data_IF_700982015564
#
_entry.id   IF_700982015564
#
_cell.length_a   1.000
_cell.length_b   1.000
_cell.length_c   1.000
_cell.angle_alpha   90.00
_cell.angle_beta   90.00
_cell.angle_gamma   90.00
#
_symmetry.space_group_name_H-M   'P 1'
#
loop_
_entity.id
_entity.type
_entity.pdbx_description
1 polymer ?
#
# COMPACT_ATOMS: atom_id res chain seq x y z
N UNK A 1 -27.76 30.92 22.23
CA UNK A 1 -27.92 29.27 22.33
C UNK A 1 -26.97 28.82 23.49
N UNK A 2 -27.32 28.50 24.68
CA UNK A 2 -26.31 28.29 25.45
C UNK A 2 -26.13 26.57 25.40
N UNK A 3 -24.79 26.78 24.69
CA UNK A 3 -23.95 25.24 25.17
C UNK A 3 -23.33 25.28 26.41
N UNK A 4 -23.42 24.06 26.72
CA UNK A 4 -22.51 23.23 27.70
C UNK A 4 -21.47 22.02 26.55
N UNK A 5 -19.80 22.82 26.68
CA UNK A 5 -18.92 21.86 26.06
C UNK A 5 -18.20 21.31 27.23
N UNK A 6 -18.02 20.00 27.03
CA UNK A 6 -17.09 18.90 27.73
C UNK A 6 -15.66 18.60 26.86
N UNK A 7 -14.59 18.93 27.51
CA UNK A 7 -13.58 17.83 26.62
C UNK A 7 -12.81 17.12 28.02
N UNK A 8 -13.08 16.15 27.45
CA UNK A 8 -12.73 14.92 28.53
C UNK A 8 -11.67 13.90 28.00
N UNK A 9 -10.84 13.34 28.70
CA UNK A 9 -9.78 12.45 28.38
C UNK A 9 -8.86 11.76 29.48
N UNK A 10 -9.16 10.33 29.30
CA UNK A 10 -8.85 9.21 30.09
C UNK A 10 -7.73 8.58 29.01
N UNK A 11 -7.06 8.14 30.71
CA UNK A 11 -5.95 6.83 30.22
C UNK A 11 -6.25 5.59 30.10
N UNK A 12 -5.76 4.84 29.33
CA UNK A 12 -6.10 3.02 29.19
C UNK A 12 -6.68 2.72 30.51
N UNK A 13 -5.70 3.23 31.18
CA UNK A 13 -6.09 2.30 32.65
C UNK A 13 -7.17 3.25 33.27
N UNK A 14 -7.85 4.03 32.86
CA UNK A 14 -9.22 5.09 33.37
C UNK A 14 -9.01 6.11 34.37
N UNK A 15 -7.56 6.53 34.03
CA UNK A 15 -7.36 7.97 35.08
C UNK A 15 -7.67 9.06 34.41
N UNK A 16 -8.46 9.86 34.54
CA UNK A 16 -9.03 11.39 34.27
C UNK A 16 -7.90 12.18 34.40
N UNK A 17 -7.23 12.27 32.94
CA UNK A 17 -6.48 13.20 32.98
C UNK A 17 -6.54 14.99 32.04
N UNK A 18 -8.04 14.79 31.63
CA UNK A 18 -8.47 15.88 31.03
C UNK A 18 -10.01 16.11 31.34
N UNK A 19 -10.23 17.05 31.77
CA UNK A 19 -11.68 17.41 32.36
C UNK A 19 -11.78 18.98 32.69
N UNK A 20 -12.17 19.46 31.28
CA UNK A 20 -12.53 20.71 31.14
C UNK A 20 -13.70 21.29 30.84
N UNK A 21 -14.74 21.96 31.44
CA UNK A 21 -15.72 22.22 31.11
C UNK A 21 -16.19 23.70 31.16
N UNK A 22 -16.74 24.17 29.48
CA UNK A 22 -17.39 25.91 29.51
C UNK A 22 -18.70 25.59 28.78
N UNK A 23 -19.32 26.77 29.67
CA UNK A 23 -20.69 27.05 28.97
C UNK A 23 -20.51 28.29 28.39
N UNK A 24 -20.88 28.94 27.17
CA UNK A 24 -21.24 29.61 25.77
C UNK A 24 -22.31 29.62 25.60
N UNK A 25 -22.54 30.95 25.33
CA UNK A 25 -23.38 31.49 24.55
C UNK A 25 -22.88 31.46 23.19
N UNK A 26 -23.82 31.12 21.96
CA UNK A 26 -23.68 31.28 21.00
C UNK A 26 -25.04 32.32 20.09
N UNK A 27 -24.78 33.38 19.60
CA UNK A 27 -26.08 34.05 18.69
C UNK A 27 -25.96 33.82 17.66
N UNK A 28 -27.38 34.30 17.50
CA UNK A 28 -28.56 33.49 16.08
C UNK A 28 -27.21 34.81 14.97
N UNK A 29 -27.61 33.27 13.92
CA UNK A 29 -26.33 34.18 12.69
C UNK A 29 -25.23 34.26 13.05
N UNK A 30 -24.28 33.46 13.86
CA UNK A 30 -22.90 33.86 14.47
C UNK A 30 -21.90 33.10 14.65
N UNK A 31 -20.85 33.02 14.40
CA UNK A 31 -19.81 31.57 15.30
C UNK A 31 -19.33 32.44 16.10
N UNK A 32 -18.78 31.31 16.84
CA UNK A 32 -17.90 31.23 18.68
C UNK A 32 -16.79 30.57 18.49
N UNK A 33 -15.63 31.36 18.40
CA UNK A 33 -14.40 29.90 18.48
C UNK A 33 -14.30 30.12 20.04
N UNK A 34 -14.12 29.31 20.38
CA UNK A 34 -13.77 28.50 21.55
C UNK A 34 -12.04 28.04 22.02
N UNK A 35 -11.48 28.48 22.44
CA UNK A 35 -9.98 28.07 22.98
C UNK A 35 -10.03 27.44 24.25
N UNK A 36 -9.20 26.05 24.24
CA UNK A 36 -9.03 25.00 25.24
C UNK A 36 -7.31 24.79 25.40
N UNK A 37 -7.12 25.23 26.19
CA UNK A 37 -5.38 25.26 26.52
C UNK A 37 -5.37 23.78 27.02
N UNK A 38 -4.49 22.80 26.31
CA UNK A 38 -3.61 21.83 26.67
C UNK A 38 -2.76 21.21 27.49
N UNK A 39 -2.81 20.71 28.45
CA UNK A 39 -2.05 20.37 28.93
C UNK A 39 -0.63 19.82 28.92
N UNK A 40 0.66 19.97 29.62
CA UNK A 40 2.09 19.48 28.73
C UNK A 40 2.42 18.04 28.69
N UNK A 41 1.08 17.94 29.89
CA UNK A 41 1.70 16.24 31.01
C UNK A 41 0.71 15.08 30.23
N UNK A 42 -0.25 15.19 28.78
CA UNK A 42 -1.11 14.77 28.10
C UNK A 42 -0.25 13.31 27.80
N UNK A 43 -1.20 12.03 27.97
CA UNK A 43 -0.45 10.79 27.71
C UNK A 43 -1.66 9.72 26.53
N UNK A 44 -1.37 9.20 26.13
CA UNK A 44 -1.96 7.87 25.23
C UNK A 44 -3.58 7.92 26.24
N UNK A 45 -4.63 7.80 25.81
CA UNK A 45 -5.42 7.45 26.00
C UNK A 45 -7.07 7.86 25.32
N UNK A 46 -8.10 7.79 25.81
CA UNK A 46 -9.25 8.31 24.81
C UNK A 46 -9.76 9.91 25.09
N UNK A 47 -9.70 10.47 24.03
CA UNK A 47 -10.30 11.69 24.35
C UNK A 47 -11.70 12.18 23.46
N UNK A 48 -12.48 12.95 24.12
CA UNK A 48 -13.51 13.13 23.64
C UNK A 48 -13.95 14.71 23.91
N UNK A 49 -14.76 15.36 22.96
CA UNK A 49 -15.80 16.18 23.29
C UNK A 49 -17.07 16.30 23.19
N UNK A 50 -17.87 17.02 24.05
CA UNK A 50 -19.25 16.66 23.97
C UNK A 50 -19.75 18.20 24.20
N UNK A 51 -20.87 18.13 23.10
CA UNK A 51 -21.54 19.46 23.16
C UNK A 51 -23.01 19.34 23.56
N UNK A 52 -23.23 19.83 24.47
CA UNK A 52 -24.81 19.92 24.66
C UNK A 52 -25.59 21.18 24.81
N UNK A 53 -26.55 21.30 24.58
CA UNK A 53 -27.84 22.51 24.36
C UNK A 53 -28.57 22.61 25.78
N UNK A 54 -28.11 23.52 26.23
CA UNK A 54 -29.17 24.10 27.30
C UNK A 54 -30.14 24.88 27.47
N UNK A 55 -30.85 25.25 28.36
CA UNK A 55 -31.95 25.82 28.45
C UNK A 55 -33.03 25.80 27.60
N UNK A 56 -34.07 24.67 27.10
CA UNK A 56 -34.77 24.31 26.90
C UNK A 56 -34.81 23.90 24.86
N UNK A 57 -32.93 24.00 24.52
CA UNK A 57 -33.10 23.92 23.44
C UNK A 57 -31.73 22.23 23.19
N UNK A 58 -32.87 21.60 22.81
CA UNK A 58 -32.16 19.76 22.81
C UNK A 58 -31.43 19.51 21.61
N UNK A 59 -30.28 19.99 22.39
CA UNK A 59 -29.18 19.51 21.71
C UNK A 59 -27.99 18.76 21.99
N UNK A 60 -27.20 17.23 21.33
CA UNK A 60 -26.43 16.67 21.50
C UNK A 60 -25.21 16.22 20.77
N UNK A 61 -24.14 16.48 20.89
CA UNK A 61 -22.95 15.97 19.99
C UNK A 61 -21.97 15.49 20.70
N UNK A 62 -21.25 14.37 20.18
CA UNK A 62 -20.33 13.70 20.58
C UNK A 62 -18.98 13.43 19.72
N UNK A 63 -17.86 14.22 19.94
CA UNK A 63 -16.80 13.60 18.78
C UNK A 63 -15.66 12.66 19.57
N UNK A 64 -14.73 11.72 19.09
CA UNK A 64 -13.84 11.04 19.65
C UNK A 64 -12.45 12.07 19.03
N UNK A 65 -11.34 12.20 19.78
CA UNK A 65 -10.32 12.97 19.45
C UNK A 65 -9.19 12.00 19.81
N UNK A 66 -8.37 12.08 18.58
CA UNK A 66 -6.81 11.31 18.53
C UNK A 66 -5.59 12.14 19.09
N UNK A 67 -5.76 11.66 20.06
CA UNK A 67 -4.46 11.89 20.33
C UNK A 67 -2.79 11.61 20.22
N UNK A 68 -2.17 12.56 19.63
CA UNK A 68 -0.78 12.56 18.74
C UNK A 68 0.70 12.99 19.67
N UNK A 69 0.91 11.77 20.21
CA UNK A 69 2.31 11.99 21.03
C UNK A 69 3.42 12.57 20.53
N UNK A 70 3.41 12.76 19.05
CA UNK A 70 5.11 13.09 18.04
C UNK A 70 4.20 14.25 17.34
N UNK A 71 4.73 15.34 17.07
CA UNK A 71 4.68 16.48 16.69
C UNK A 71 5.92 16.43 15.06
N UNK A 72 6.11 14.93 14.51
CA UNK A 72 7.31 14.45 13.67
C UNK A 72 6.41 13.56 12.80
N UNK A 73 6.97 13.46 11.19
CA UNK A 73 6.17 12.17 10.71
C UNK A 73 7.64 11.71 10.16
N UNK A 74 7.41 10.21 10.08
CA UNK A 74 8.87 9.69 9.30
C UNK A 74 8.29 8.91 8.43
N UNK A 75 8.84 8.41 7.02
CA UNK A 75 8.81 8.03 5.87
C UNK A 75 10.39 6.73 6.13
N UNK A 76 9.92 5.61 5.06
CA UNK A 76 11.35 4.82 4.88
C UNK A 76 10.90 4.72 3.03
N UNK A 77 11.54 4.86 2.39
CA UNK A 77 11.85 4.71 0.98
C UNK A 77 12.91 3.73 1.00
N UNK A 78 12.46 2.49 -0.01
CA UNK A 78 13.28 1.49 -0.01
C UNK A 78 13.47 1.29 -1.91
N UNK A 79 14.77 0.99 -2.22
CA UNK A 79 14.85 1.17 -3.96
C UNK A 79 14.01 0.16 -4.71
N UNK A 80 13.68 -1.61 -3.85
CA UNK A 80 13.16 -2.14 -4.70
C UNK A 80 11.73 -3.06 -3.06
N UNK A 81 11.33 -3.00 -3.37
CA UNK A 81 10.19 -3.95 -2.61
C UNK A 81 10.55 -5.64 -2.59
N UNK A 82 11.76 -5.98 -3.51
CA UNK A 82 12.10 -7.39 -3.27
C UNK A 82 13.55 -7.51 -3.72
N UNK A 83 14.60 -8.29 -2.98
CA UNK A 83 15.51 -8.64 -3.32
C UNK A 83 15.81 -10.46 -3.33
N UNK A 84 16.94 -9.98 -4.49
CA UNK A 84 18.19 -11.21 -4.27
C UNK A 84 19.12 -11.37 -3.10
N UNK A 85 19.61 -12.50 -2.69
CA UNK A 85 20.61 -13.18 -2.15
C UNK A 85 21.82 -12.56 -3.22
N UNK A 86 22.87 -11.83 -2.11
CA UNK A 86 23.98 -10.67 -2.85
C UNK A 86 23.53 -9.71 -2.88
N UNK A 87 22.19 -9.03 -3.46
CA UNK A 87 21.38 -7.97 -3.37
C UNK A 87 22.33 -6.66 -2.57
N UNK A 88 22.23 -5.65 -2.73
CA UNK A 88 22.33 -4.39 -1.86
C UNK A 88 21.15 -3.49 -1.73
N UNK A 89 20.49 -3.74 -0.74
CA UNK A 89 19.30 -2.81 0.00
C UNK A 89 19.57 -1.26 -0.04
N UNK A 90 19.22 -0.44 -1.04
CA UNK A 90 19.18 0.90 -0.41
C UNK A 90 18.11 2.03 0.06
N UNK A 91 18.17 2.11 1.10
CA UNK A 91 16.88 3.18 2.08
C UNK A 91 17.38 4.44 2.45
N UNK A 92 16.56 5.08 2.27
CA UNK A 92 16.24 6.29 2.94
C UNK A 92 15.20 6.64 4.01
N UNK A 93 15.74 7.46 5.32
CA UNK A 93 14.52 7.61 6.17
C UNK A 93 14.66 8.82 5.98
N UNK A 94 13.58 9.47 6.04
CA UNK A 94 12.93 10.60 6.27
C UNK A 94 12.42 10.89 7.10
N UNK A 95 12.85 12.21 7.87
CA UNK A 95 11.56 13.09 9.20
C UNK A 95 11.82 14.42 8.58
N UNK A 96 10.25 14.82 8.90
CA UNK A 96 9.78 16.01 8.68
C UNK A 96 8.60 16.37 10.11
N UNK A 97 8.81 17.72 10.46
CA UNK A 97 7.81 18.25 10.94
C UNK A 97 6.26 18.41 10.76
N UNK A 98 5.55 19.35 11.52
CA UNK A 98 4.11 20.05 11.14
C UNK A 98 4.26 20.70 9.82
N UNK A 99 5.44 21.49 9.79
CA UNK A 99 5.24 22.45 8.36
C UNK A 99 6.47 21.44 7.29
N UNK A 100 6.10 20.26 7.51
CA UNK A 100 6.97 19.26 6.28
C UNK A 100 8.61 19.84 6.02
N UNK A 101 9.34 20.62 7.27
CA UNK A 101 10.37 20.67 6.94
C UNK A 101 11.61 19.73 8.21
N UNK A 102 12.88 20.09 7.31
CA UNK A 102 13.36 19.04 8.80
C UNK A 102 13.32 19.50 10.23
N UNK A 103 12.58 18.81 11.20
CA UNK A 103 12.73 19.17 12.40
C UNK A 103 14.57 19.73 13.01
N UNK A 104 13.90 20.86 13.69
CA UNK A 104 15.14 21.66 14.10
C UNK A 104 15.66 20.83 15.35
N UNK A 105 14.99 20.21 16.37
CA UNK A 105 15.08 19.24 17.44
C UNK A 105 15.83 18.22 17.12
N UNK A 106 15.14 17.10 16.08
CA UNK A 106 15.77 16.29 15.71
C UNK A 106 16.82 15.95 14.72
N UNK A 107 18.04 15.79 15.13
CA UNK A 107 19.03 16.03 14.37
C UNK A 107 20.19 14.47 14.19
N UNK A 108 19.48 13.14 14.60
CA UNK A 108 19.89 12.16 14.27
C UNK A 108 18.57 11.27 14.75
N UNK A 109 18.32 9.86 14.02
CA UNK A 109 17.64 8.64 14.28
C UNK A 109 18.17 7.78 15.08
N UNK A 110 17.37 6.63 15.04
CA UNK A 110 17.70 5.49 15.54
C UNK A 110 17.14 4.42 14.48
N UNK A 111 18.46 4.14 13.71
CA UNK A 111 17.66 2.41 12.73
C UNK A 111 18.09 1.45 12.87
N UNK A 112 17.35 0.48 13.01
CA UNK A 112 17.61 -1.45 12.67
C UNK A 112 16.86 -2.27 11.49
N UNK A 113 17.71 -2.85 11.25
CA UNK A 113 17.43 -3.53 10.39
C UNK A 113 17.06 -5.15 11.04
N UNK A 114 16.40 -5.73 11.01
CA UNK A 114 15.79 -7.30 11.52
C UNK A 114 15.76 -8.28 9.85
N UNK A 115 16.30 -9.30 10.43
CA UNK A 115 15.58 -10.27 9.42
C UNK A 115 14.33 -11.07 9.80
N UNK A 116 13.61 -11.65 9.29
CA UNK A 116 12.35 -12.40 9.49
C UNK A 116 11.81 -13.58 10.90
N UNK A 117 13.08 -13.39 11.29
CA UNK A 117 13.73 -13.96 12.69
C UNK A 117 13.77 -13.35 13.74
N UNK A 118 13.49 -12.00 13.37
CA UNK A 118 13.90 -10.41 13.89
C UNK A 118 15.31 -10.51 14.72
N UNK A 119 16.45 -11.14 14.04
CA UNK A 119 17.78 -11.27 14.36
C UNK A 119 18.18 -9.40 13.95
N UNK A 120 18.64 -8.84 14.83
CA UNK A 120 18.87 -7.75 14.69
C UNK A 120 20.39 -7.65 13.50
N UNK A 121 20.41 -7.80 11.90
CA UNK A 121 21.41 -7.59 11.38
C UNK A 121 22.29 -6.40 10.88
N UNK A 122 21.94 -5.03 11.30
CA UNK A 122 22.18 -3.84 11.15
C UNK A 122 21.85 -2.55 11.95
N UNK A 123 22.68 -1.92 12.68
CA UNK A 123 22.04 -0.73 13.88
C UNK A 123 22.96 0.50 12.98
N UNK A 124 21.98 1.28 13.38
CA UNK A 124 22.47 3.02 13.74
C UNK A 124 22.05 3.18 14.76
N UNK A 125 22.91 3.69 15.48
CA UNK A 125 22.10 3.93 17.32
C UNK A 125 22.38 5.72 16.47
N UNK A 126 23.13 6.52 16.11
CA UNK A 126 22.95 7.71 16.00
C UNK A 126 23.31 8.10 14.28
N UNK A 127 21.88 7.67 13.53
CA UNK A 127 21.87 8.28 11.96
C UNK A 127 21.36 9.15 11.72
N UNK A 128 22.62 10.33 11.70
CA UNK A 128 22.69 11.87 11.43
C UNK A 128 21.70 12.25 9.94
N UNK A 129 21.12 12.79 10.63
CA UNK A 129 20.11 13.71 9.52
C UNK A 129 21.07 14.71 9.05
N UNK A 130 20.96 14.85 7.40
CA UNK A 130 20.85 15.95 6.72
C UNK A 130 19.65 16.55 5.95
N UNK A 131 19.34 17.83 6.14
CA UNK A 131 18.66 17.54 5.74
C UNK A 131 17.03 17.55 5.96
N UNK A 132 17.06 16.64 7.20
CA UNK A 132 16.12 15.77 7.31
C UNK A 132 15.79 14.35 6.26
N UNK A 133 16.94 14.39 6.15
CA UNK A 133 16.78 12.47 5.47
C UNK A 133 18.39 11.86 6.28
N UNK A 134 18.24 10.37 6.56
CA UNK A 134 19.31 9.64 6.53
C UNK A 134 19.58 8.61 5.70
N UNK A 135 20.85 8.36 4.91
CA UNK A 135 20.90 7.27 3.65
C UNK A 135 21.70 6.36 3.74
N UNK A 136 21.48 5.10 4.03
CA UNK A 136 22.21 4.33 3.83
C UNK A 136 21.84 2.73 2.87
N UNK A 137 23.05 2.26 3.31
CA UNK A 137 22.55 0.55 2.92
C UNK A 137 22.43 -0.83 3.64
N UNK A 138 22.20 -1.96 3.35
CA UNK A 138 22.46 -3.13 3.95
C UNK A 138 23.32 -4.10 2.82
N UNK A 139 24.09 -4.84 2.94
CA UNK A 139 24.45 -5.94 1.71
C UNK A 139 23.91 -7.39 2.39
N UNK A 140 22.68 -7.82 1.54
CA UNK A 140 22.27 -9.10 1.31
C UNK A 140 23.32 -10.28 1.34
N UNK A 141 23.67 -11.23 2.65
CA UNK A 141 24.34 -12.30 2.44
C UNK A 141 24.42 -13.05 1.05
N UNK A 142 25.04 -13.64 0.41
CA UNK A 142 24.77 -15.09 -0.14
C UNK A 142 23.43 -16.28 0.10
N UNK A 143 23.83 -16.02 1.19
CA UNK A 143 22.79 -17.30 1.71
C UNK A 143 21.91 -16.72 3.33
N UNK A 144 21.12 -15.56 2.64
CA UNK A 144 20.35 -14.89 3.57
C UNK A 144 19.42 -15.69 4.16
N UNK A 145 18.71 -15.02 5.62
CA UNK A 145 17.35 -15.58 5.84
C UNK A 145 16.46 -14.93 4.79
N UNK A 146 15.44 -16.06 4.16
CA UNK A 146 14.82 -15.36 3.22
C UNK A 146 13.35 -15.06 3.75
N UNK A 147 12.67 -14.33 3.70
CA UNK A 147 11.46 -13.95 3.79
C UNK A 147 10.92 -12.65 4.10
N UNK A 148 9.93 -12.10 4.78
CA UNK A 148 9.71 -10.41 5.16
C UNK A 148 11.14 -9.51 5.73
N UNK A 149 11.87 -8.77 5.91
CA UNK A 149 12.72 -7.71 6.68
C UNK A 149 12.36 -6.35 6.66
N UNK A 150 12.42 -6.30 8.02
CA UNK A 150 11.85 -4.58 8.40
C UNK A 150 13.21 -3.98 8.98
N UNK A 151 12.99 -2.78 8.22
CA UNK A 151 13.53 -1.85 8.82
C UNK A 151 12.91 -0.73 9.86
N UNK A 152 13.08 -0.74 10.74
CA UNK A 152 12.51 0.24 12.14
C UNK A 152 13.42 1.59 12.58
N UNK A 153 12.79 2.64 12.85
CA UNK A 153 13.03 3.94 12.68
C UNK A 153 12.43 4.41 14.23
N UNK A 154 13.55 4.63 15.45
CA UNK A 154 12.92 5.19 16.46
C UNK A 154 13.64 7.01 16.92
N UNK A 155 12.87 7.65 17.42
CA UNK A 155 12.93 8.93 18.02
C UNK A 155 12.93 8.72 19.17
N UNK A 156 14.24 9.15 20.33
CA UNK A 156 13.59 8.98 21.36
C UNK A 156 13.09 8.29 22.08
N UNK A 157 13.67 6.63 21.58
CA UNK A 157 13.35 5.76 21.98
C UNK A 157 11.50 5.54 21.79
N UNK A 158 11.24 5.56 20.97
CA UNK A 158 9.90 5.57 20.48
C UNK A 158 9.52 5.33 18.63
N UNK A 159 9.17 4.30 18.62
CA UNK A 159 9.16 3.59 17.06
C UNK A 159 8.77 5.02 16.54
N UNK A 160 9.15 5.28 14.98
CA UNK A 160 8.50 6.58 14.44
C UNK A 160 7.82 5.96 13.31
N UNK A 161 8.53 5.51 12.51
CA UNK A 161 8.47 4.49 11.27
C UNK A 161 8.73 3.24 11.40
N UNK A 162 7.95 2.42 10.78
CA UNK A 162 8.54 1.08 10.18
C UNK A 162 8.23 0.46 8.68
N UNK A 163 9.30 0.15 8.36
CA UNK A 163 8.59 -0.58 6.44
C UNK A 163 9.59 -1.88 6.66
N UNK A 164 8.84 -2.24 5.34
CA UNK A 164 9.31 -3.94 5.38
C UNK A 164 9.87 -3.96 3.61
N UNK A 165 10.68 -5.00 3.65
CA UNK A 165 11.13 -5.34 2.47
C UNK A 165 11.07 -6.97 2.30
N UNK A 166 11.44 -7.52 1.12
CA UNK A 166 11.09 -9.07 1.36
C UNK A 166 12.53 -9.32 0.36
N UNK A 167 12.93 -10.46 0.75
CA UNK A 167 14.50 -11.05 0.27
C UNK A 167 13.89 -12.96 -0.15
N UNK A 168 13.46 -12.87 -1.40
CA UNK A 168 13.57 -14.35 -2.11
C UNK A 168 15.11 -14.83 -2.56
N UNK A 169 14.84 -16.27 -2.82
CA UNK A 169 15.47 -16.99 -3.37
C UNK A 169 15.33 -16.62 -5.21
N UNK A 170 16.30 -16.63 -5.95
CA UNK A 170 16.07 -16.16 -7.47
C UNK A 170 15.39 -18.34 -7.63
N UNK A 171 13.71 -18.07 -7.62
CA UNK A 171 13.71 -18.84 -8.28
C UNK A 171 13.82 -19.36 -9.66
N UNK A 172 14.14 -20.58 -10.88
CA UNK A 172 13.71 -20.16 -12.36
C UNK A 172 12.53 -19.78 -12.63
N UNK A 173 12.36 -19.26 -13.18
CA UNK A 173 11.25 -18.23 -13.28
C UNK A 173 10.14 -19.02 -14.15
N UNK A 174 8.95 -19.29 -13.42
CA UNK A 174 7.85 -19.84 -14.06
C UNK A 174 7.82 -18.46 -14.92
N UNK A 175 7.40 -18.18 -16.14
CA UNK A 175 7.09 -17.69 -17.31
C UNK A 175 5.67 -16.77 -17.26
N UNK A 176 5.31 -15.97 -17.73
CA UNK A 176 3.90 -15.27 -17.13
C UNK A 176 3.27 -15.79 -18.91
N UNK A 177 1.89 -16.25 -19.12
CA UNK A 177 1.95 -15.92 -20.25
C UNK A 177 -0.05 -15.06 -20.17
N UNK A 178 0.50 -14.10 -21.18
CA UNK A 178 -0.77 -12.94 -20.88
C UNK A 178 -1.42 -13.39 -22.37
N UNK A 179 -2.83 -13.12 -22.55
CA UNK A 179 -3.59 -13.47 -23.75
C UNK A 179 -4.52 -11.71 -23.20
N UNK A 180 -4.76 -11.60 -24.32
CA UNK A 180 -5.61 -9.72 -24.66
C UNK A 180 -6.08 -9.65 -26.36
N UNK A 181 -6.61 -9.55 -26.85
CA UNK A 181 -7.40 -9.01 -28.14
C UNK A 181 -6.53 -7.64 -29.03
N UNK A 182 -5.92 -8.20 -29.84
CA UNK A 182 -5.13 -7.14 -30.28
C UNK A 182 -5.50 -5.66 -30.84
N UNK A 183 -6.84 -5.96 -31.05
CA UNK A 183 -7.62 -5.24 -31.14
C UNK A 183 -9.05 -5.53 -31.05
N UNK A 184 -10.08 -4.36 -30.54
CA UNK A 184 -11.35 -4.44 -29.82
C UNK A 184 -11.94 -5.45 -30.99
N UNK A 185 -12.88 -6.41 -30.34
CA UNK A 185 -13.56 -7.49 -31.09
C UNK A 185 -15.03 -6.21 -30.98
N UNK A 186 -15.54 -6.38 -32.28
CA UNK A 186 -16.97 -6.10 -32.53
C UNK A 186 -17.65 -7.08 -33.35
N UNK A 187 -18.79 -7.23 -33.62
CA UNK A 187 -19.63 -8.14 -33.94
C UNK A 187 -19.38 -8.07 -35.46
N UNK A 188 -19.39 -6.69 -36.34
CA UNK A 188 -18.91 -7.07 -37.44
C UNK A 188 -17.76 -7.54 -38.06
N UNK A 189 -16.71 -7.45 -37.57
CA UNK A 189 -15.51 -7.72 -37.66
C UNK A 189 -15.59 -9.62 -37.61
N UNK A 190 -17.18 -10.85 -37.24
CA UNK A 190 -17.22 -11.72 -37.02
C UNK A 190 -15.79 -12.55 -36.89
N UNK A 191 -15.09 -12.23 -35.66
CA UNK A 191 -13.94 -12.54 -35.42
C UNK A 191 -12.74 -11.82 -34.39
N UNK A 192 -11.87 -12.79 -33.40
CA UNK A 192 -11.32 -12.03 -32.69
C UNK A 192 -10.01 -12.44 -32.75
N UNK A 193 -8.99 -11.07 -32.81
CA UNK A 193 -7.88 -11.35 -33.16
C UNK A 193 -7.59 -11.31 -31.51
N UNK A 194 -6.71 -12.60 -30.99
CA UNK A 194 -5.82 -12.18 -29.76
C UNK A 194 -3.84 -12.55 -30.01
N UNK A 195 -3.48 -11.41 -29.40
CA UNK A 195 -2.38 -11.13 -28.52
C UNK A 195 -2.04 -12.47 -28.02
N UNK A 196 -0.99 -13.43 -27.38
CA UNK A 196 -0.14 -14.10 -26.80
C UNK A 196 1.15 -13.75 -26.65
N UNK A 197 1.17 -13.48 -25.40
CA UNK A 197 2.39 -12.96 -24.83
C UNK A 197 3.52 -13.67 -23.63
N UNK A 198 4.64 -14.71 -24.04
CA UNK A 198 4.81 -15.10 -22.61
C UNK A 198 6.64 -14.94 -22.68
N UNK A 199 6.70 -14.47 -21.85
CA UNK A 199 8.35 -14.09 -21.41
C UNK A 199 8.45 -14.18 -19.86
N UNK A 200 9.91 -14.41 -19.47
CA UNK A 200 10.01 -14.78 -17.81
C UNK A 200 9.56 -13.20 -17.47
N UNK A 201 10.36 -13.62 -16.32
CA UNK A 201 9.90 -12.15 -15.26
C UNK A 201 10.68 -11.72 -15.39
N UNK A 202 12.04 -11.75 -15.62
CA UNK A 202 13.44 -10.82 -16.25
C UNK A 202 13.59 -10.31 -17.57
N UNK A 203 12.26 -10.78 -18.16
CA UNK A 203 11.62 -9.74 -19.69
C UNK A 203 12.42 -10.74 -20.60
N UNK A 204 12.93 -11.56 -20.78
CA UNK A 204 13.12 -12.70 -22.16
C UNK A 204 12.04 -12.92 -22.39
N UNK A 205 11.92 -13.08 -23.93
CA UNK A 205 11.29 -14.51 -24.77
C UNK A 205 11.15 -15.83 -24.02
N UNK A 206 9.94 -16.45 -24.11
CA UNK A 206 9.71 -17.56 -24.07
C UNK A 206 9.33 -18.03 -25.41
N UNK A 207 9.68 -19.46 -25.97
CA UNK A 207 9.54 -20.20 -26.73
C UNK A 207 8.54 -21.57 -26.76
N UNK A 208 7.54 -21.26 -26.99
CA UNK A 208 6.86 -22.61 -27.05
C UNK A 208 5.46 -22.77 -27.85
N UNK A 209 4.77 -23.52 -27.61
CA UNK A 209 3.17 -23.86 -28.82
C UNK A 209 2.20 -23.34 -27.71
N UNK A 210 1.34 -22.54 -27.94
CA UNK A 210 0.09 -22.02 -27.72
C UNK A 210 -0.91 -22.58 -28.01
N UNK A 211 -1.64 -23.24 -27.33
CA UNK A 211 -3.13 -23.85 -27.64
C UNK A 211 -4.29 -22.71 -27.49
N UNK A 212 -4.90 -22.66 -28.14
CA UNK A 212 -5.97 -21.58 -27.83
C UNK A 212 -7.19 -22.15 -28.18
N UNK A 213 -8.26 -22.09 -27.23
CA UNK A 213 -9.33 -23.33 -27.55
C UNK A 213 -10.57 -21.43 -27.01
N UNK A 214 -11.61 -21.21 -27.75
CA UNK A 214 -12.80 -20.51 -27.59
C UNK A 214 -13.84 -21.38 -27.46
N UNK A 215 -14.99 -20.79 -26.53
CA UNK A 215 -16.16 -20.88 -26.26
C UNK A 215 -17.54 -20.37 -26.34
N UNK A 216 -17.99 -20.62 -27.34
CA UNK A 216 -18.83 -19.61 -27.23
C UNK A 216 -20.50 -19.55 -26.33
N UNK A 217 -20.84 -20.82 -25.68
CA UNK A 217 -21.50 -21.76 -24.67
C UNK A 217 -20.45 -22.09 -23.89
N UNK A 218 -21.27 -21.72 -22.49
CA UNK A 218 -20.57 -22.46 -21.05
C UNK A 218 -20.09 -24.03 -21.62
N UNK A 219 -19.16 -24.24 -21.74
CA UNK A 219 -18.38 -26.02 -21.83
C UNK A 219 -18.60 -26.69 -22.98
N UNK A 220 -18.92 -26.03 -24.64
CA UNK A 220 -18.78 -25.95 -25.43
C UNK A 220 -17.77 -25.95 -26.35
N UNK A 221 -17.06 -26.19 -26.90
CA UNK A 221 -15.73 -25.76 -27.74
C UNK A 221 -16.09 -25.88 -28.69
N UNK A 222 -15.70 -24.29 -29.26
CA UNK A 222 -16.66 -23.74 -30.59
C UNK A 222 -15.06 -23.65 -31.93
N UNK A 223 -14.43 -22.99 -31.49
CA UNK A 223 -12.80 -23.38 -32.07
C UNK A 223 -11.68 -23.65 -31.58
N UNK A 224 -10.53 -24.55 -32.32
CA UNK A 224 -9.24 -24.65 -31.70
C UNK A 224 -8.43 -24.13 -32.72
N UNK A 225 -7.07 -23.50 -32.29
CA UNK A 225 -6.16 -23.25 -33.20
C UNK A 225 -4.95 -23.24 -31.65
N UNK A 226 -3.67 -23.99 -32.92
CA UNK A 226 -2.55 -23.56 -32.07
C UNK A 226 -1.35 -22.99 -33.31
N UNK A 227 -0.73 -22.42 -32.31
CA UNK A 227 0.22 -21.68 -32.99
C UNK A 227 2.37 -21.94 -31.98
N UNK A 228 2.94 -21.79 -32.80
CA UNK A 228 4.36 -21.55 -32.24
C UNK A 228 4.52 -20.10 -32.04
N UNK A 229 5.18 -19.33 -30.70
CA UNK A 229 4.86 -18.54 -29.98
C UNK A 229 6.69 -18.56 -29.51
N UNK A 230 7.23 -17.30 -30.46
CA UNK A 230 8.57 -17.38 -29.53
C UNK A 230 8.29 -15.52 -29.14
N UNK A 231 8.29 -15.58 -27.67
CA UNK A 231 8.06 -14.13 -26.60
C UNK A 231 6.66 -13.82 -26.96
N UNK A 232 6.28 -13.23 -28.37
CA UNK A 232 4.52 -12.62 -28.77
C UNK A 232 4.14 -12.75 -30.08
N UNK A 233 3.09 -13.73 -30.34
CA UNK A 233 2.40 -14.25 -31.34
C UNK A 233 1.32 -13.84 -31.22
N UNK A 234 -0.10 -13.93 -32.40
CA UNK A 234 -1.02 -13.42 -33.14
C UNK A 234 -2.08 -14.71 -33.76
N UNK A 235 -2.81 -14.94 -33.48
CA UNK A 235 -3.68 -15.80 -33.68
C UNK A 235 -5.39 -14.76 -33.56
N UNK A 236 -5.81 -15.33 -34.83
CA UNK A 236 -7.02 -14.77 -35.40
C UNK A 236 -8.38 -16.30 -35.12
N UNK A 237 -9.50 -15.99 -34.63
CA UNK A 237 -10.74 -16.98 -34.73
C UNK A 237 -12.20 -16.33 -34.65
N UNK A 238 -12.44 -17.33 -36.50
CA UNK A 238 -13.28 -16.76 -37.16
C UNK A 238 -14.59 -17.24 -36.91
N UNK A 239 -15.66 -16.69 -36.73
CA UNK A 239 -17.03 -17.13 -36.23
C UNK A 239 -17.65 -17.14 -37.78
N UNK A 240 -18.05 -18.17 -37.98
CA UNK A 240 -19.48 -18.41 -38.79
C UNK A 240 -20.25 -17.55 -39.27
N UNK A 241 -21.20 -17.29 -38.16
CA UNK A 241 -22.12 -16.38 -38.42
C UNK A 241 -23.07 -16.11 -36.62
N UNK A 242 -21.81 -15.49 -36.09
CA UNK A 242 -22.26 -15.02 -34.51
C UNK A 242 -23.00 -13.63 -34.84
N UNK A 243 -24.03 -13.69 -33.73
CA UNK A 243 -25.06 -12.55 -33.64
C UNK A 243 -25.35 -12.57 -32.03
N UNK A 244 -25.16 -11.31 -31.69
CA UNK A 244 -25.14 -10.90 -30.11
C UNK A 244 -26.54 -11.04 -30.08
N UNK A 245 -27.14 -11.45 -28.82
CA UNK A 245 -28.92 -10.86 -28.15
C UNK A 245 -29.16 -9.69 -27.61
N UNK A 246 -27.89 -9.66 -26.94
CA UNK A 246 -27.36 -8.22 -26.15
C UNK A 246 -26.54 -7.21 -26.80
N UNK A 247 -26.11 -6.02 -26.61
CA UNK A 247 -25.13 -4.79 -26.93
C UNK A 247 -23.57 -5.40 -26.19
N UNK A 248 -23.51 -6.26 -25.64
CA UNK A 248 -22.06 -6.80 -25.32
C UNK A 248 -22.36 -8.90 -25.26
N UNK A 249 -21.48 -9.42 -25.15
CA UNK A 249 -21.44 -11.10 -25.18
C UNK A 249 -19.97 -11.02 -24.93
N UNK A 250 -19.61 -11.52 -23.59
CA UNK A 250 -18.57 -11.84 -23.48
C UNK A 250 -17.85 -13.34 -24.06
N UNK A 251 -16.92 -14.06 -24.31
CA UNK A 251 -16.68 -15.16 -25.29
C UNK A 251 -15.55 -15.81 -24.64
N UNK A 252 -15.43 -16.88 -23.64
CA UNK A 252 -14.16 -17.76 -23.02
C UNK A 252 -13.71 -18.09 -24.01
N UNK A 253 -11.83 -17.58 -23.74
CA UNK A 253 -11.05 -18.22 -24.17
C UNK A 253 -10.35 -18.66 -23.33
N UNK A 254 -9.63 -19.77 -23.50
CA UNK A 254 -8.61 -20.13 -22.53
C UNK A 254 -7.29 -20.67 -23.41
N UNK A 255 -6.27 -20.39 -22.94
CA UNK A 255 -4.97 -20.57 -23.59
C UNK A 255 -4.08 -21.52 -22.67
N UNK A 256 -3.18 -22.50 -23.43
CA UNK A 256 -2.49 -23.70 -22.67
C UNK A 256 -0.64 -23.53 -23.44
N UNK A 257 0.04 -23.10 -22.51
CA UNK A 257 1.20 -22.44 -23.46
C UNK A 257 2.22 -23.49 -23.17
N UNK A 258 2.66 -24.44 -23.75
CA UNK A 258 3.87 -25.48 -23.71
C UNK A 258 4.96 -24.89 -24.03
N UNK A 259 5.77 -24.73 -23.34
CA UNK A 259 7.91 -24.02 -23.18
C UNK A 259 7.68 -25.31 -23.86
N UNK A 260 8.91 -25.09 -25.64
CA UNK A 260 9.84 -25.98 -25.90
C UNK A 260 11.07 -25.53 -24.91
N UNK A 261 11.70 -26.17 -23.75
CA UNK A 261 12.48 -26.84 -23.30
C UNK A 261 13.90 -26.53 -24.57
N UNK A 262 14.95 -25.86 -24.71
CA UNK A 262 15.75 -25.84 -25.21
C UNK A 262 17.24 -26.25 -23.86
#
# INVERSE_FOLDING_TARGET
>A
VDLLLKLEGETDNGLSVLNVTKMVDVRRNMNRMINFNMPEDLTAGNYKITIDGQRGFSFHKEAELVYLSKSISGLIQVDKPVFKPGDTVNFRVIVLDTELKPPARVKSVYVTIRDPQRNVIRKWSTAKLYAGVFESDLQIAPTPMLGVWNISVEVEGEELVSKTFEVKEYVLSTFDVQVMPSVIPLEEHQAVNLTIEANYHFGKPVQGVAKVELYLEDDKLNQKKELTVYGKGQVELRFENFAMDADQQDVRVKVSFIEQYT
#
